data_IF_662652485192
#
_entry.id   IF_662652485192
#
_cell.length_a   1.000
_cell.length_b   1.000
_cell.length_c   1.000
_cell.angle_alpha   90.00
_cell.angle_beta   90.00
_cell.angle_gamma   90.00
#
_symmetry.space_group_name_H-M   'P 1'
#
loop_
_entity.id
_entity.type
_entity.pdbx_description
1 polymer ?
#
# COMPACT_ATOMS: atom_id res chain seq x y z
N UNK A 1 -2.13 14.40 -13.34
CA UNK A 1 -2.44 12.66 -13.15
C UNK A 1 -1.98 11.95 -12.23
N UNK A 2 -2.13 11.29 -11.40
CA UNK A 2 -1.74 10.53 -10.13
C UNK A 2 -1.16 9.24 -10.88
N UNK A 3 0.15 9.29 -10.69
CA UNK A 3 0.85 8.37 -11.85
C UNK A 3 0.69 6.65 -11.27
N UNK A 4 0.22 6.39 -9.71
CA UNK A 4 0.03 5.21 -9.19
C UNK A 4 -1.22 4.60 -8.59
N UNK A 5 -2.37 5.01 -9.29
CA UNK A 5 -3.36 4.61 -8.90
C UNK A 5 -3.69 3.66 -9.71
N UNK A 6 -4.61 2.75 -8.85
CA UNK A 6 -4.62 1.25 -9.85
C UNK A 6 -3.09 0.13 -9.57
N UNK A 7 -2.34 0.32 -9.30
CA UNK A 7 -1.25 -0.64 -9.32
C UNK A 7 -1.20 -1.23 -8.12
N UNK A 8 -1.00 -2.69 -8.63
CA UNK A 8 -1.09 -3.87 -7.56
C UNK A 8 0.29 -3.56 -6.43
N UNK A 9 0.00 -3.05 -5.36
CA UNK A 9 1.12 -3.46 -4.22
C UNK A 9 1.13 -4.67 -3.62
N UNK A 10 2.35 -5.18 -2.77
CA UNK A 10 2.36 -5.71 -1.80
C UNK A 10 3.02 -5.04 -0.74
N UNK A 11 2.18 -5.16 0.92
CA UNK A 11 3.08 -4.88 2.07
C UNK A 11 4.05 -5.91 1.73
N UNK A 12 5.05 -4.98 2.24
CA UNK A 12 6.53 -5.83 1.99
C UNK A 12 7.09 -5.87 3.79
N UNK A 13 7.04 -4.83 5.01
CA UNK A 13 6.27 -4.99 5.72
C UNK A 13 5.84 -3.37 6.92
N UNK A 14 6.02 -3.70 8.14
CA UNK A 14 5.08 -2.89 9.09
C UNK A 14 6.38 -2.38 10.02
N UNK A 15 6.86 -0.79 9.55
CA UNK A 15 7.67 -0.38 10.73
C UNK A 15 7.18 -0.01 11.91
N UNK A 16 5.67 -0.11 12.67
CA UNK A 16 5.26 0.25 13.18
C UNK A 16 4.15 -0.84 13.98
N UNK A 17 4.67 -1.67 15.00
CA UNK A 17 3.72 -2.88 15.33
C UNK A 17 2.50 -2.13 15.98
N UNK A 18 1.96 -0.98 16.29
CA UNK A 18 0.31 -0.13 16.96
C UNK A 18 -0.22 -0.66 16.96
N UNK A 19 -0.61 -1.30 15.44
CA UNK A 19 -2.25 -1.36 15.15
C UNK A 19 -2.05 -3.32 14.81
N UNK A 20 -2.21 -3.92 15.57
CA UNK A 20 -2.33 -5.61 15.33
C UNK A 20 -3.61 -5.99 14.33
N UNK A 21 -4.15 -5.09 13.71
CA UNK A 21 -5.43 -5.34 12.50
C UNK A 21 -4.43 -5.20 10.98
N UNK A 22 -3.15 -4.77 11.22
CA UNK A 22 -2.70 -3.94 10.04
C UNK A 22 -1.89 -5.89 9.59
N UNK A 23 -1.22 -5.91 10.66
CA UNK A 23 -0.26 -7.16 10.81
C UNK A 23 -1.06 -8.17 10.07
N UNK A 24 -2.43 -8.71 10.00
CA UNK A 24 -2.87 -9.58 9.54
C UNK A 24 -3.41 -9.03 7.42
N UNK A 25 -2.45 -7.84 7.72
CA UNK A 25 -2.83 -7.61 5.95
C UNK A 25 -0.98 -7.42 5.52
N UNK A 26 0.03 -8.03 6.30
CA UNK A 26 1.42 -8.27 6.49
C UNK A 26 1.56 -9.11 5.08
N UNK A 27 2.21 -9.15 3.90
CA UNK A 27 2.56 -10.04 3.04
C UNK A 27 1.58 -10.10 1.99
N UNK A 28 0.50 -9.71 2.47
CA UNK A 28 -1.08 -9.26 1.13
C UNK A 28 -1.09 -8.33 -0.04
N UNK A 29 -1.35 -8.67 -0.28
CA UNK A 29 -1.74 -7.85 -1.71
C UNK A 29 -2.80 -6.57 -2.07
N UNK A 30 -2.83 -5.26 -2.05
CA UNK A 30 -3.85 -4.92 -2.70
C UNK A 30 -3.85 -4.01 -3.54
N UNK A 31 -4.73 -3.04 -3.80
CA UNK A 31 -4.63 -2.06 -5.02
C UNK A 31 -4.75 -0.78 -4.51
N UNK A 32 -3.42 0.09 -4.96
CA UNK A 32 -3.53 1.84 -4.48
C UNK A 32 -5.00 2.35 -5.46
N UNK A 33 -5.57 2.10 -4.12
CA UNK A 33 -7.05 3.25 -4.36
C UNK A 33 -7.14 4.43 -4.00
N UNK A 34 -6.16 4.96 -3.12
CA UNK A 34 -5.73 6.97 -3.14
C UNK A 34 -4.05 6.90 -2.27
N UNK A 35 -4.59 8.57 -2.07
CA UNK A 35 -3.66 8.82 -1.40
C UNK A 35 -3.80 9.71 -0.45
N UNK A 36 -3.03 9.44 1.07
CA UNK A 36 -3.18 10.59 1.99
C UNK A 36 -2.20 11.33 2.25
N UNK A 37 -2.30 12.64 2.81
CA UNK A 37 -1.28 13.41 3.12
C UNK A 37 -1.23 13.46 4.30
N UNK A 38 -0.99 12.87 5.39
CA UNK A 38 -0.71 12.92 7.34
C UNK A 38 -0.19 14.38 7.52
N UNK A 39 1.18 14.83 7.14
CA UNK A 39 1.43 16.47 6.95
C UNK A 39 2.43 16.55 6.27
N UNK A 40 2.94 17.65 5.96
CA UNK A 40 3.79 18.58 4.86
C UNK A 40 4.90 17.25 4.16
N UNK A 41 5.38 15.66 5.00
CA UNK A 41 6.07 15.70 4.61
C UNK A 41 5.92 13.95 4.45
N UNK A 42 4.79 13.71 5.30
CA UNK A 42 4.37 12.38 5.18
C UNK A 42 3.18 11.93 3.99
N UNK A 43 3.47 11.29 3.07
CA UNK A 43 2.33 10.75 2.11
C UNK A 43 2.24 9.53 2.35
N UNK A 44 1.26 9.03 2.46
CA UNK A 44 0.94 6.89 2.10
C UNK A 44 -0.18 7.27 1.08
N UNK A 45 0.04 5.77 0.66
CA UNK A 45 -0.84 4.86 0.18
C UNK A 45 -2.10 4.34 0.54
N UNK A 46 -3.09 4.48 0.04
CA UNK A 46 -4.30 3.75 0.66
C UNK A 46 -4.66 2.79 0.13
N UNK A 47 -4.59 1.64 0.18
CA UNK A 47 -4.55 0.14 -0.49
C UNK A 47 -5.96 -0.15 0.10
N UNK A 48 -6.61 -0.75 -0.74
CA UNK A 48 -7.84 -1.69 -1.07
C UNK A 48 -7.39 -3.37 -1.01
N UNK A 49 -7.83 -3.57 -0.28
CA UNK A 49 -7.48 -5.27 -0.27
C UNK A 49 -9.03 -5.70 -1.23
N UNK A 50 -9.42 -7.13 -0.73
CA UNK A 50 -10.00 -8.03 -1.77
C UNK A 50 -11.32 -8.35 -0.61
N UNK A 51 -11.14 -8.20 0.49
CA UNK A 51 -12.28 -8.21 1.55
C UNK A 51 -12.95 -6.32 1.57
N UNK A 52 -12.80 -5.62 0.87
CA UNK A 52 -13.17 -4.25 0.69
C UNK A 52 -12.32 -3.46 2.25
N UNK A 53 -11.44 -3.99 2.45
CA UNK A 53 -10.65 -3.23 4.07
C UNK A 53 -10.12 -1.98 3.44
N UNK A 54 -9.59 -1.14 3.51
CA UNK A 54 -8.58 0.04 3.09
C UNK A 54 -7.76 -0.09 4.11
N UNK A 55 -6.64 -0.07 3.91
CA UNK A 55 -5.33 0.44 4.93
C UNK A 55 -4.14 1.56 3.97
N UNK A 56 -4.24 2.37 4.75
CA UNK A 56 -2.71 3.81 4.44
C UNK A 56 -1.87 2.81 4.64
N UNK A 57 -0.77 2.77 3.58
CA UNK A 57 0.25 2.38 4.13
C UNK A 57 1.76 3.51 3.60
N UNK A 58 2.76 3.64 4.68
CA UNK A 58 3.93 4.49 3.98
C UNK A 58 4.69 3.71 2.27
N UNK A 59 5.06 4.37 1.81
CA UNK A 59 5.57 4.58 0.39
C UNK A 59 6.75 3.25 0.79
N UNK A 60 7.51 3.37 1.63
CA UNK A 60 8.20 2.50 2.08
C UNK A 60 8.26 0.79 3.01
N UNK A 61 7.19 1.09 2.92
CA UNK A 61 6.37 -0.45 3.53
C UNK A 61 5.67 -1.22 2.33
N UNK A 62 5.61 -0.56 1.38
CA UNK A 62 5.23 -1.35 0.38
C UNK A 62 6.00 -1.65 -1.10
N UNK A 63 5.54 -2.60 -1.60
CA UNK A 63 6.29 -3.02 -3.22
C UNK A 63 5.61 -2.99 -3.98
N UNK A 64 5.94 -2.58 -5.39
CA UNK A 64 5.13 -2.33 -6.45
C UNK A 64 5.42 -3.53 -7.23
N UNK A 65 3.99 -4.29 -7.63
CA UNK A 65 4.19 -5.64 -9.11
C UNK A 65 4.12 -4.89 -9.78
N UNK A 66 5.76 -4.43 -10.52
CA UNK A 66 5.57 -4.37 -12.09
C UNK A 66 5.95 -5.49 -12.83
N UNK A 67 4.66 -6.37 -14.14
CA UNK A 67 5.01 -6.85 -14.97
C UNK A 67 5.75 -6.25 -15.49
N UNK A 68 6.92 -7.64 -15.18
CA UNK A 68 7.83 -7.59 -16.30
C UNK A 68 7.55 -8.31 -17.65
N UNK A 69 7.36 -7.00 -18.45
CA UNK A 69 7.15 -7.34 -19.79
C UNK A 69 8.36 -8.08 -20.19
N UNK A 70 8.15 -9.55 -19.88
CA UNK A 70 9.43 -9.82 -20.83
C UNK A 70 9.32 -10.05 -22.43
N UNK A 71 10.05 -9.69 -23.04
CA UNK A 71 10.50 -8.89 -24.27
C UNK A 71 11.40 -10.01 -24.91
#
# INVERSE_FOLDING_TARGET
>A
MNKKLNRIVKIKKINNKQNSRVINYLYKTGVIAGRKIINQKLNVSIIEFKDYTRIWMLENEIEYYTKQIIK
#
